data_IF_032251104715
#
_entry.id   IF_032251104715
#
_cell.length_a   1.000
_cell.length_b   1.000
_cell.length_c   1.000
_cell.angle_alpha   90.00
_cell.angle_beta   90.00
_cell.angle_gamma   90.00
#
_symmetry.space_group_name_H-M   'P 1'
#
loop_
_entity.id
_entity.type
_entity.pdbx_description
1 polymer ?
#
# COMPACT_ATOMS: atom_id res chain seq x y z
N UNK A 1 5.14 -7.10 -8.16
CA UNK A 1 5.89 -8.95 -8.47
C UNK A 1 5.06 -10.07 -8.28
N UNK A 2 4.22 -10.14 -6.55
CA UNK A 2 3.08 -11.27 -6.84
C UNK A 2 1.78 -11.56 -7.26
N UNK A 3 1.44 -10.37 -7.58
CA UNK A 3 0.61 -10.35 -8.79
C UNK A 3 0.62 -10.94 -9.89
N UNK A 4 1.77 -10.96 -10.83
CA UNK A 4 1.93 -11.31 -11.71
C UNK A 4 2.51 -12.61 -11.49
N UNK A 5 3.09 -13.16 -10.49
CA UNK A 5 3.36 -14.81 -10.02
C UNK A 5 2.36 -15.75 -9.83
N UNK A 6 0.96 -15.06 -9.21
CA UNK A 6 -0.11 -15.57 -9.43
C UNK A 6 -1.38 -15.26 -10.28
N UNK A 7 -0.79 -14.76 -11.81
CA UNK A 7 -1.43 -14.86 -12.53
C UNK A 7 -2.68 -13.63 -12.04
N UNK A 8 -2.67 -12.74 -11.19
CA UNK A 8 -3.73 -11.99 -10.81
C UNK A 8 -3.50 -10.24 -11.64
N UNK A 9 -3.46 -10.73 -12.77
CA UNK A 9 -3.05 -9.32 -13.89
C UNK A 9 -4.28 -7.89 -13.65
N UNK A 10 -5.53 -8.01 -13.16
CA UNK A 10 -6.56 -7.52 -12.55
C UNK A 10 -6.26 -6.70 -11.47
N UNK A 11 -5.20 -7.15 -10.79
CA UNK A 11 -4.49 -6.38 -9.71
C UNK A 11 -3.29 -5.31 -10.06
N UNK A 12 -2.88 -5.33 -11.08
CA UNK A 12 -1.97 -4.54 -11.65
C UNK A 12 -2.90 -3.50 -12.66
N UNK A 13 -3.24 -2.64 -11.65
CA UNK A 13 -3.68 -1.58 -12.37
C UNK A 13 -2.91 -0.29 -12.60
N UNK A 14 -3.26 0.62 -13.80
CA UNK A 14 -2.37 1.66 -13.73
C UNK A 14 -2.30 2.57 -12.67
N UNK A 15 -3.46 2.84 -11.35
CA UNK A 15 -3.07 3.31 -9.87
C UNK A 15 -1.61 2.44 -9.37
N UNK A 16 -1.57 1.31 -9.49
CA UNK A 16 -0.37 0.68 -8.94
C UNK A 16 0.43 0.77 -9.19
N UNK A 17 0.79 0.71 -10.86
CA UNK A 17 2.12 1.04 -11.27
C UNK A 17 2.26 2.19 -11.28
N UNK A 18 1.54 3.01 -11.38
CA UNK A 18 2.42 4.31 -11.01
C UNK A 18 2.51 4.94 -9.94
N UNK A 19 1.87 4.17 -8.77
CA UNK A 19 2.13 4.71 -7.59
C UNK A 19 3.49 3.88 -7.19
N UNK A 20 3.50 2.66 -7.28
CA UNK A 20 4.84 1.96 -6.73
C UNK A 20 6.14 2.35 -7.39
N UNK A 21 5.98 2.65 -9.09
CA UNK A 21 6.77 3.15 -9.53
C UNK A 21 7.57 4.77 -9.55
N UNK A 22 6.73 5.18 -9.37
CA UNK A 22 7.03 6.89 -8.71
C UNK A 22 7.26 7.11 -7.36
N UNK A 23 6.62 6.50 -6.24
CA UNK A 23 7.21 7.12 -5.00
C UNK A 23 8.41 6.61 -4.75
N UNK A 24 8.82 5.57 -4.76
CA UNK A 24 10.24 5.60 -4.70
C UNK A 24 11.59 6.05 -5.34
N UNK A 25 11.45 7.25 -6.16
CA UNK A 25 11.94 8.01 -7.16
C UNK A 25 11.62 9.41 -6.43
N UNK A 26 10.51 9.67 -5.57
CA UNK A 26 10.31 11.11 -5.27
C UNK A 26 10.67 10.79 -4.27
N UNK A 27 10.56 10.19 -3.07
CA UNK A 27 10.47 9.65 -1.85
C UNK A 27 12.98 9.90 -1.86
N UNK A 28 13.24 9.38 -3.08
CA UNK A 28 14.78 9.43 -2.97
C UNK A 28 15.39 10.71 -2.99
N UNK A 29 14.52 11.69 -3.71
CA UNK A 29 14.70 13.25 -3.92
C UNK A 29 14.30 13.78 -2.97
N UNK A 30 13.29 13.62 -2.18
CA UNK A 30 12.83 14.34 -0.63
C UNK A 30 14.24 14.07 0.28
N UNK A 31 14.66 12.52 0.55
CA UNK A 31 15.84 12.17 1.18
C UNK A 31 16.56 13.22 0.81
N UNK A 32 17.28 13.31 -0.54
CA UNK A 32 18.41 14.03 -1.14
C UNK A 32 18.60 15.51 -0.93
N UNK A 33 17.44 16.14 -0.75
CA UNK A 33 17.49 17.32 -0.72
C UNK A 33 16.68 18.46 0.60
N UNK A 34 15.55 17.75 1.17
CA UNK A 34 15.06 18.12 2.33
C UNK A 34 14.88 16.50 3.28
N UNK A 35 15.99 16.18 3.98
CA UNK A 35 15.64 15.08 5.01
C UNK A 35 15.45 15.44 6.50
N UNK A 36 14.18 15.54 6.58
CA UNK A 36 13.03 15.94 7.52
C UNK A 36 12.36 16.90 7.80
N UNK A 37 12.28 17.51 8.59
CA UNK A 37 11.15 18.26 8.91
C UNK A 37 9.49 17.80 8.87
N UNK A 38 8.70 19.06 8.50
CA UNK A 38 7.27 18.23 8.25
C UNK A 38 6.80 17.20 6.92
N UNK A 39 8.08 17.53 5.86
CA UNK A 39 7.73 15.95 5.32
C UNK A 39 7.78 14.81 5.34
N UNK A 40 8.24 14.72 6.24
CA UNK A 40 8.06 13.18 7.12
C UNK A 40 7.39 12.69 7.79
N UNK A 41 5.89 13.72 7.94
CA UNK A 41 4.85 13.60 8.40
C UNK A 41 3.57 12.60 7.50
N UNK A 42 3.87 13.19 6.52
CA UNK A 42 3.55 11.91 5.34
C UNK A 42 3.62 10.68 5.32
N UNK A 43 5.31 10.58 5.33
CA UNK A 43 6.20 9.07 5.67
C UNK A 43 5.30 8.32 6.96
N UNK A 44 5.15 9.06 8.08
CA UNK A 44 4.78 8.96 9.47
C UNK A 44 2.82 8.08 8.80
N UNK A 45 2.34 9.06 8.44
CA UNK A 45 0.85 8.71 8.42
C UNK A 45 0.93 7.70 7.63
N UNK A 46 1.53 7.53 6.02
CA UNK A 46 1.69 6.63 5.32
C UNK A 46 2.28 5.20 5.79
N UNK A 47 3.01 5.34 6.53
CA UNK A 47 3.45 4.04 7.05
C UNK A 47 2.17 3.37 8.03
N UNK A 48 1.77 4.24 9.06
CA UNK A 48 0.75 3.61 9.94
C UNK A 48 -0.50 2.97 8.94
N UNK A 49 -0.94 3.64 7.92
CA UNK A 49 -2.00 3.10 6.91
C UNK A 49 -1.13 1.86 6.47
N UNK A 50 -0.32 1.66 5.84
CA UNK A 50 0.68 0.67 5.35
C UNK A 50 0.62 -0.24 6.41
N UNK A 51 0.52 -0.28 7.47
CA UNK A 51 0.78 -1.74 8.55
C UNK A 51 -0.73 -1.74 8.50
N UNK A 52 -1.72 -1.00 8.49
CA UNK A 52 -3.44 -1.62 8.67
C UNK A 52 -3.42 -2.12 6.73
N UNK A 53 -3.14 -1.80 6.20
CA UNK A 53 -3.51 -2.53 5.00
C UNK A 53 -2.30 -3.71 4.33
N UNK A 54 -1.19 -4.15 4.79
CA UNK A 54 -0.61 -4.95 4.91
C UNK A 54 -0.70 -6.20 5.97
N UNK A 55 -1.49 -5.93 7.04
CA UNK A 55 -1.84 -6.67 8.05
C UNK A 55 -3.17 -7.27 6.94
N UNK A 56 -4.20 -6.16 6.14
CA UNK A 56 -5.73 -7.07 5.70
C UNK A 56 -5.07 -8.14 4.41
N UNK A 57 -3.96 -7.39 3.75
CA UNK A 57 -3.19 -8.38 2.58
C UNK A 57 -2.74 -9.77 3.43
N UNK A 58 -1.99 -9.77 4.27
CA UNK A 58 -1.77 -10.90 4.94
C UNK A 58 -3.27 -12.16 5.11
N UNK A 59 -4.10 -11.57 6.39
CA UNK A 59 -5.46 -12.24 6.21
C UNK A 59 -6.05 -12.83 4.70
N UNK A 60 -6.23 -11.58 4.10
CA UNK A 60 -6.61 -11.95 2.60
C UNK A 60 -5.74 -13.43 1.78
N UNK A 61 -4.64 -13.55 2.19
CA UNK A 61 -3.45 -14.29 1.45
C UNK A 61 -4.19 -15.60 2.41
N UNK A 62 -4.14 -16.19 3.70
CA UNK A 62 -4.29 -16.99 4.70
C UNK A 62 -5.18 -18.03 3.83
N UNK A 63 -6.26 -17.50 3.16
CA UNK A 63 -6.98 -18.57 2.12
C UNK A 63 -9.13 -18.13 2.24
N UNK A 64 -9.85 -18.64 1.77
CA UNK A 64 -10.97 -18.56 1.77
C UNK A 64 -11.75 -18.89 3.23
N UNK A 65 -11.12 -19.61 4.19
CA UNK A 65 -11.52 -19.78 5.14
C UNK A 65 -11.36 -17.91 6.05
N UNK A 66 -10.26 -17.40 5.67
CA UNK A 66 -9.72 -16.37 6.56
C UNK A 66 -10.57 -14.99 5.68
N UNK A 67 -10.89 -15.30 4.78
CA UNK A 67 -11.53 -13.52 3.85
C UNK A 67 -12.62 -13.87 4.20
N UNK A 68 -13.60 -14.17 5.18
CA UNK A 68 -15.04 -14.05 5.54
C UNK A 68 -15.02 -12.80 6.57
N UNK A 69 -13.78 -13.06 7.33
CA UNK A 69 -13.27 -12.12 8.44
C UNK A 69 -12.92 -10.23 8.28
N UNK A 70 -12.52 -10.49 7.23
CA UNK A 70 -12.21 -8.97 6.45
C UNK A 70 -12.97 -8.11 5.54
N UNK A 71 -14.43 -8.13 5.93
CA UNK A 71 -16.07 -7.27 5.59
C UNK A 71 -15.52 -5.83 5.53
N UNK A 72 -14.28 -5.68 5.79
CA UNK A 72 -14.14 -3.89 6.31
C UNK A 72 -13.31 -2.87 4.79
N UNK A 73 -13.12 -4.02 3.92
CA UNK A 73 -12.19 -3.62 2.48
C UNK A 73 -12.30 -2.08 2.58
N UNK A 74 -13.98 -1.89 2.54
CA UNK A 74 -14.29 -0.53 2.05
C UNK A 74 -13.59 0.21 3.03
N UNK A 75 -13.54 0.30 4.85
CA UNK A 75 -13.37 1.24 5.41
C UNK A 75 -11.23 1.85 5.39
N UNK A 76 -10.98 0.39 4.94
CA UNK A 76 -9.54 0.11 4.62
C UNK A 76 -9.63 1.22 3.51
N UNK A 77 -10.13 1.16 2.12
CA UNK A 77 -10.00 2.12 1.39
C UNK A 77 -10.04 3.70 1.75
N UNK A 78 -11.58 3.88 2.38
CA UNK A 78 -11.67 5.19 3.07
C UNK A 78 -10.69 5.96 3.60
N UNK A 79 -9.76 5.04 4.61
CA UNK A 79 -8.61 5.65 5.03
C UNK A 79 -7.66 5.86 4.63
N UNK A 80 -7.33 4.96 2.73
CA UNK A 80 -5.95 5.19 2.02
C UNK A 80 -6.47 6.82 1.42
N UNK A 81 -7.39 7.46 1.64
CA UNK A 81 -8.13 8.29 0.56
C UNK A 81 -7.99 9.65 1.74
#
# INVERSE_FOLDING_TARGET
FFFILRKKTQQVSTLHVIHHGIMPFSVWMGLKFAPGGHSTFFSLLNTFVHIIMYFYYMVAAMGPEYQKYIWWKKYLTSFQM
#
